data_IF_723808720770
#
_entry.id   IF_723808720770
#
_cell.length_a   1.000
_cell.length_b   1.000
_cell.length_c   1.000
_cell.angle_alpha   90.00
_cell.angle_beta   90.00
_cell.angle_gamma   90.00
#
_symmetry.space_group_name_H-M   'P 1'
#
loop_
_entity.id
_entity.type
_entity.pdbx_description
1 polymer ?
#
# COMPACT_ATOMS: atom_id res chain seq x y z
N UNK A 1 6.85 -5.46 -14.86
CA UNK A 1 6.71 -5.95 -13.11
C UNK A 1 6.80 -4.55 -12.46
N UNK A 2 5.83 -4.25 -11.75
CA UNK A 2 5.59 -2.74 -11.21
C UNK A 2 6.33 -2.27 -9.94
N UNK A 3 6.64 -3.99 -9.25
CA UNK A 3 7.30 -3.99 -8.21
C UNK A 3 9.09 -3.84 -8.09
N UNK A 4 9.68 -4.14 -8.90
CA UNK A 4 10.67 -3.89 -9.18
C UNK A 4 11.12 -2.85 -10.28
N UNK A 5 10.64 -2.40 -11.36
CA UNK A 5 10.66 -1.30 -12.45
C UNK A 5 11.02 0.19 -11.56
N UNK A 6 12.13 0.68 -12.22
CA UNK A 6 13.11 2.15 -12.24
C UNK A 6 11.75 2.81 -12.95
N UNK A 7 12.22 4.54 -12.95
CA UNK A 7 11.53 5.08 -13.17
C UNK A 7 12.08 5.44 -15.14
N UNK A 8 13.49 4.76 -15.54
CA UNK A 8 12.80 5.10 -17.13
C UNK A 8 12.33 3.87 -17.57
N UNK A 9 12.14 2.55 -17.06
CA UNK A 9 11.37 1.35 -17.80
C UNK A 9 9.65 1.83 -17.72
N UNK A 10 9.63 2.20 -16.66
CA UNK A 10 8.15 2.67 -16.58
C UNK A 10 8.01 3.74 -17.54
N UNK A 11 8.49 4.69 -17.89
CA UNK A 11 8.37 5.89 -19.21
C UNK A 11 8.22 5.18 -20.49
N UNK A 12 8.58 3.91 -20.81
CA UNK A 12 8.45 3.22 -22.16
C UNK A 12 7.02 3.03 -22.31
N UNK A 13 6.04 3.16 -21.27
CA UNK A 13 4.88 2.71 -21.38
C UNK A 13 3.89 4.36 -21.85
N UNK A 14 2.96 3.87 -22.45
CA UNK A 14 2.40 4.53 -23.71
C UNK A 14 1.66 5.67 -22.28
N UNK A 15 1.99 6.93 -23.20
CA UNK A 15 1.07 7.96 -21.24
C UNK A 15 1.91 8.47 -20.19
N UNK A 16 2.89 7.76 -19.83
CA UNK A 16 3.94 7.63 -19.01
C UNK A 16 4.99 8.77 -19.16
N UNK A 17 4.88 9.56 -18.67
CA UNK A 17 5.70 10.86 -18.57
C UNK A 17 6.80 10.56 -17.35
N UNK A 18 8.20 11.25 -17.51
CA UNK A 18 8.94 11.52 -15.69
C UNK A 18 8.29 11.74 -15.16
N UNK A 19 6.97 12.57 -14.84
CA UNK A 19 6.10 12.96 -13.37
C UNK A 19 5.50 11.59 -13.10
N UNK A 20 5.00 11.17 -13.98
CA UNK A 20 3.76 10.01 -13.80
C UNK A 20 4.94 8.49 -13.15
N UNK A 21 5.76 8.46 -13.57
CA UNK A 21 6.62 7.68 -13.39
C UNK A 21 7.78 7.69 -11.92
N UNK A 22 8.11 9.00 -11.66
CA UNK A 22 8.18 8.92 -10.33
C UNK A 22 7.00 9.14 -9.24
N UNK A 23 5.63 9.13 -9.62
CA UNK A 23 4.25 9.02 -8.66
C UNK A 23 4.16 7.73 -8.20
N UNK A 24 4.18 6.57 -9.39
CA UNK A 24 3.99 5.33 -9.33
C UNK A 24 4.96 4.96 -8.59
N UNK A 25 6.68 5.40 -8.71
CA UNK A 25 7.28 4.81 -7.71
C UNK A 25 6.94 4.70 -6.20
N UNK A 26 7.00 6.76 -6.05
CA UNK A 26 6.48 7.03 -4.61
C UNK A 26 5.31 6.01 -4.22
N UNK A 27 4.34 5.88 -4.90
CA UNK A 27 3.37 5.28 -4.35
C UNK A 27 3.74 3.69 -3.96
N UNK A 28 4.38 3.21 -5.10
CA UNK A 28 4.56 1.61 -4.64
C UNK A 28 5.36 1.79 -3.27
N UNK A 29 6.52 2.62 -3.37
CA UNK A 29 7.44 2.55 -1.88
C UNK A 29 6.26 3.14 -0.46
N UNK A 30 5.46 3.99 -0.82
CA UNK A 30 4.36 3.98 0.41
C UNK A 30 3.16 3.12 0.73
N UNK A 31 3.18 2.34 -0.33
CA UNK A 31 2.39 1.18 -0.19
C UNK A 31 3.09 -0.46 0.39
N UNK A 32 4.60 -0.24 0.18
CA UNK A 32 5.39 -1.23 0.08
C UNK A 32 5.16 -2.00 -0.65
N UNK A 33 4.98 -2.26 -1.83
CA UNK A 33 4.09 -3.06 -2.94
C UNK A 33 3.17 -2.80 -3.54
N UNK A 34 2.49 -3.12 -4.87
CA UNK A 34 1.30 -3.00 -5.45
C UNK A 34 0.73 -4.42 -5.40
N UNK A 35 0.09 -5.46 -4.40
CA UNK A 35 -0.94 -5.88 -4.83
C UNK A 35 -1.61 -6.41 -6.36
N UNK A 36 -1.95 -5.39 -6.94
CA UNK A 36 -2.62 -5.45 -7.98
C UNK A 36 -2.52 -4.51 -8.90
N UNK A 37 -2.64 -4.49 -10.67
CA UNK A 37 -2.25 -3.20 -11.37
C UNK A 37 -3.29 -2.17 -11.27
N UNK A 38 -4.41 -2.84 -10.33
CA UNK A 38 -5.50 -1.40 -10.84
C UNK A 38 -4.87 -0.83 -9.85
N UNK A 39 -4.21 -0.61 -8.85
CA UNK A 39 -3.98 0.40 -7.99
C UNK A 39 -2.95 1.46 -8.47
N UNK A 40 -2.59 1.25 -9.56
CA UNK A 40 -2.29 2.77 -10.50
C UNK A 40 -3.00 3.75 -10.69
N UNK A 41 -4.61 3.29 -10.58
CA UNK A 41 -5.39 4.03 -10.72
C UNK A 41 -5.54 5.27 -9.38
N UNK A 42 -5.18 4.67 -8.47
CA UNK A 42 -4.98 5.38 -7.22
C UNK A 42 -4.06 6.36 -7.30
N UNK A 43 -3.09 6.18 -8.14
CA UNK A 43 -1.85 7.27 -7.84
C UNK A 43 -2.10 8.30 -8.49
N UNK A 44 -1.71 9.54 -7.88
CA UNK A 44 -2.55 10.80 -8.28
C UNK A 44 -2.34 11.18 -9.68
N UNK A 45 -3.55 11.58 -10.03
CA UNK A 45 -3.75 11.76 -11.37
C UNK A 45 -3.55 11.00 -12.82
N UNK A 46 -4.02 9.70 -12.18
CA UNK A 46 -3.62 8.64 -12.53
C UNK A 46 -5.27 8.64 -13.23
N UNK A 47 -5.80 8.14 -14.19
CA UNK A 47 -7.47 7.97 -14.74
C UNK A 47 -7.19 6.51 -15.86
N UNK A 48 -8.05 6.51 -15.59
CA UNK A 48 -8.71 4.75 -16.71
C UNK A 48 -8.25 5.15 -17.93
N UNK A 49 -8.47 6.84 -18.80
CA UNK A 49 -8.35 6.75 -20.05
C UNK A 49 -6.27 6.48 -20.11
N UNK A 50 -5.74 6.76 -19.94
CA UNK A 50 -4.36 6.60 -19.67
C UNK A 50 -3.70 5.05 -18.71
N UNK A 51 -4.40 4.47 -18.03
CA UNK A 51 -4.62 3.53 -17.43
C UNK A 51 -4.82 2.10 -18.15
N UNK A 52 -6.02 2.45 -18.83
CA UNK A 52 -6.59 1.07 -19.75
C UNK A 52 -5.41 0.80 -20.88
N UNK A 53 -4.79 1.71 -21.68
CA UNK A 53 -3.26 1.75 -22.64
C UNK A 53 -2.55 0.59 -22.12
N UNK A 54 -2.48 0.74 -21.24
CA UNK A 54 -0.87 0.27 -20.72
C UNK A 54 -0.87 -0.72 -19.64
N UNK A 55 -2.42 -1.19 -19.06
CA UNK A 55 -3.15 -2.28 -17.84
C UNK A 55 -2.62 -3.87 -18.36
N UNK A 56 -2.62 -4.34 -19.95
CA UNK A 56 -2.00 -5.42 -19.83
C UNK A 56 -0.54 -5.40 -19.82
N UNK A 57 0.04 -4.03 -19.90
CA UNK A 57 1.75 -4.62 -20.10
C UNK A 57 2.10 -4.61 -18.60
N UNK A 58 1.28 -4.21 -17.46
CA UNK A 58 1.41 -4.15 -15.98
C UNK A 58 1.44 -5.46 -15.54
N UNK A 59 2.61 -6.01 -14.44
CA UNK A 59 2.73 -7.15 -14.20
C UNK A 59 2.62 -6.68 -12.28
N UNK A 60 2.28 -7.50 -11.74
CA UNK A 60 2.37 -7.43 -9.91
C UNK A 60 2.75 -9.05 -9.87
N UNK A 61 4.35 -8.89 -9.20
CA UNK A 61 4.38 -9.98 -8.62
C UNK A 61 4.61 -9.31 -7.38
N UNK A 62 3.84 -9.51 -6.28
CA UNK A 62 3.74 -9.80 -4.51
C UNK A 62 4.78 -10.03 -3.71
N UNK A 63 5.51 -11.15 -4.41
CA UNK A 63 6.75 -11.40 -3.53
C UNK A 63 7.64 -10.23 -3.49
N UNK A 64 7.83 -9.01 -4.03
CA UNK A 64 8.51 -7.79 -3.94
C UNK A 64 7.90 -7.42 -2.95
N UNK A 65 7.34 -7.32 -2.52
CA UNK A 65 6.28 -6.79 -1.05
C UNK A 65 6.77 -6.55 0.29
N UNK A 66 7.23 -5.18 0.39
CA UNK A 66 7.86 -5.16 2.43
C UNK A 66 7.00 -4.86 2.91
N UNK A 67 5.84 -6.17 3.97
CA UNK A 67 5.50 -5.92 4.86
C UNK A 67 5.87 -5.15 6.43
N UNK A 68 5.13 -3.98 6.59
CA UNK A 68 5.35 -3.40 7.73
C UNK A 68 4.74 -3.94 9.32
N UNK A 69 5.49 -4.57 9.78
CA UNK A 69 5.36 -5.29 11.41
C UNK A 69 5.01 -4.41 12.23
N UNK A 70 3.56 -4.85 12.56
CA UNK A 70 2.68 -4.06 13.31
C UNK A 70 2.86 -3.95 14.74
N UNK A 71 3.74 -4.28 14.98
CA UNK A 71 4.05 -4.58 16.35
C UNK A 71 4.98 -3.38 16.94
N UNK A 72 6.34 -3.53 15.68
CA UNK A 72 7.17 -2.64 16.50
C UNK A 72 7.25 -1.39 15.41
N UNK A 73 6.62 -1.17 13.89
CA UNK A 73 6.11 0.37 13.91
C UNK A 73 5.85 1.35 14.55
N UNK A 74 6.06 2.65 14.40
CA UNK A 74 5.92 3.42 15.28
C UNK A 74 4.74 4.50 14.37
N UNK A 75 4.26 5.02 14.81
CA UNK A 75 2.72 6.16 14.54
C UNK A 75 3.41 6.75 12.80
N UNK A 76 4.67 7.31 13.07
CA UNK A 76 4.74 7.81 11.80
C UNK A 76 4.95 6.95 10.52
N UNK A 77 5.58 5.90 10.91
CA UNK A 77 5.37 4.64 9.76
C UNK A 77 3.81 4.35 9.21
N UNK A 78 3.13 4.01 10.47
CA UNK A 78 1.89 3.87 9.93
C UNK A 78 1.17 4.76 9.29
N UNK A 79 1.05 6.35 9.75
CA UNK A 79 0.55 7.12 8.96
C UNK A 79 0.91 6.87 7.63
N UNK A 80 2.26 7.02 7.07
CA UNK A 80 3.30 7.04 5.99
C UNK A 80 1.66 6.27 5.21
N UNK A 81 1.16 4.98 5.55
CA UNK A 81 0.63 3.87 4.37
C UNK A 81 -0.72 4.46 4.08
N UNK A 82 -0.88 4.29 3.12
CA UNK A 82 -1.81 5.28 2.01
C UNK A 82 -3.51 5.12 2.51
N UNK A 83 -3.49 4.20 2.94
CA UNK A 83 -4.60 2.85 3.33
C UNK A 83 -5.19 3.22 5.17
N UNK A 84 -4.18 4.03 5.68
CA UNK A 84 -4.42 4.51 7.28
C UNK A 84 -4.31 6.16 7.70
N UNK A 85 -5.56 6.63 7.81
CA UNK A 85 -5.88 7.98 8.77
C UNK A 85 -5.16 7.55 10.04
N UNK A 86 -5.25 9.28 10.43
CA UNK A 86 -4.68 9.54 11.97
C UNK A 86 -5.35 8.88 13.20
N UNK A 87 -6.84 8.92 13.10
CA UNK A 87 -7.50 7.83 14.02
C UNK A 87 -7.49 6.42 14.17
N UNK A 88 -7.45 5.83 12.49
CA UNK A 88 -6.77 4.50 12.48
C UNK A 88 -5.24 3.67 12.57
N UNK A 89 -4.61 5.43 12.78
CA UNK A 89 -3.05 4.49 13.16
C UNK A 89 -3.04 5.12 15.46
N UNK A 90 -3.51 5.59 15.73
CA UNK A 90 -4.01 5.53 16.78
C UNK A 90 -4.63 4.46 17.58
N UNK A 91 -5.51 4.20 16.73
CA UNK A 91 -6.22 2.90 17.36
C UNK A 91 -5.56 2.09 17.38
N UNK A 92 -4.28 1.61 16.25
CA UNK A 92 -3.95 0.42 16.40
C UNK A 92 -3.02 0.67 17.60
N UNK A 93 -1.90 1.71 17.48
CA UNK A 93 -1.56 2.09 18.81
C UNK A 93 -1.97 1.41 19.72
N UNK A 94 -3.04 2.08 20.22
CA UNK A 94 -3.29 2.15 21.69
C UNK A 94 -3.93 0.75 22.27
N UNK A 95 -4.74 -0.05 20.94
CA UNK A 95 -5.21 -1.71 21.01
C UNK A 95 -3.46 -2.16 21.37
N UNK A 96 -2.72 -2.34 20.86
CA UNK A 96 -1.04 -2.63 21.06
C UNK A 96 -1.14 -2.52 22.72
N UNK A 97 -1.27 -1.26 23.07
CA UNK A 97 -0.84 -0.84 24.58
C UNK A 97 -1.94 -1.62 25.37
N UNK A 98 -2.71 -1.77 25.40
CA UNK A 98 -3.86 -2.33 26.18
C UNK A 98 -4.06 -3.57 26.09
N UNK A 99 -4.07 -4.05 24.88
CA UNK A 99 -4.42 -5.54 24.63
C UNK A 99 -2.21 -6.67 24.39
N UNK A 100 -1.58 -6.05 24.62
CA UNK A 100 -0.15 -6.08 24.18
C UNK A 100 -0.12 -6.68 22.44
N UNK A 101 0.80 -7.07 22.20
CA UNK A 101 1.26 -7.32 20.74
C UNK A 101 -0.09 -8.02 20.09
N UNK A 102 -0.10 -8.08 18.46
CA UNK A 102 -0.50 -8.55 17.57
C UNK A 102 -0.34 -9.94 17.79
N UNK A 103 -1.14 -11.23 17.73
CA UNK A 103 -0.58 -12.38 17.93
C UNK A 103 -0.70 -12.57 15.61
N UNK A 104 -1.90 -12.14 15.19
CA UNK A 104 -2.03 -12.53 13.59
C UNK A 104 -2.88 -10.99 13.27
N UNK A 105 -3.01 -10.45 12.05
CA UNK A 105 -3.37 -9.71 11.43
C UNK A 105 -4.86 -9.26 11.45
N UNK A 106 -5.61 -10.71 11.94
CA UNK A 106 -6.98 -10.29 11.87
C UNK A 106 -7.47 -9.92 12.81
N UNK A 107 -6.91 -10.13 14.13
CA UNK A 107 -6.92 -8.93 15.18
C UNK A 107 -7.07 -7.74 14.86
N UNK A 108 -6.60 -6.94 13.54
CA UNK A 108 -6.83 -5.52 13.76
C UNK A 108 -8.19 -5.55 13.52
N UNK A 109 -9.47 -6.40 12.84
CA UNK A 109 -10.42 -6.47 13.09
C UNK A 109 -11.41 -6.22 14.21
N UNK A 110 -10.83 -6.53 15.56
CA UNK A 110 -11.27 -5.96 17.15
C UNK A 110 -11.28 -4.33 17.05
N UNK A 111 -10.63 -3.85 15.92
CA UNK A 111 -10.64 -2.25 16.11
C UNK A 111 -12.01 -1.78 15.25
N UNK A 112 -12.48 -1.26 15.76
CA UNK A 112 -13.68 -1.06 14.78
C UNK A 112 -13.45 -0.07 13.62
N UNK A 113 -12.92 0.89 13.72
CA UNK A 113 -12.30 1.47 12.52
C UNK A 113 -11.72 0.91 11.34
N UNK A 114 -11.48 -0.36 11.64
CA UNK A 114 -10.27 -1.42 10.90
C UNK A 114 -11.04 -2.93 10.60
N UNK A 115 -12.37 -2.66 10.43
CA UNK A 115 -13.21 -3.84 10.09
C UNK A 115 -13.52 -3.62 8.47
N UNK A 116 -13.95 -4.84 7.88
CA UNK A 116 -14.67 -4.67 6.78
C UNK A 116 -13.94 -3.88 5.60
N UNK A 117 -13.84 -3.05 4.52
CA UNK A 117 -13.31 -2.44 3.90
C UNK A 117 -11.96 -1.85 3.99
N UNK A 118 -11.74 -1.17 5.10
CA UNK A 118 -10.16 -0.82 5.74
C UNK A 118 -9.31 -2.09 6.03
N UNK A 119 -10.06 -3.05 6.75
CA UNK A 119 -9.34 -4.43 6.54
C UNK A 119 -8.81 -4.79 5.60
N UNK A 120 -9.45 -5.49 4.67
CA UNK A 120 -9.15 -5.60 3.10
C UNK A 120 -8.03 -5.07 2.66
N UNK A 121 -8.23 -3.81 2.26
CA UNK A 121 -6.91 -2.62 2.42
C UNK A 121 -5.77 -2.81 3.24
N UNK A 122 -5.85 -2.69 4.33
CA UNK A 122 -4.43 -3.07 4.69
C UNK A 122 -3.75 -4.33 5.10
N UNK A 123 -4.36 -5.04 5.05
CA UNK A 123 -4.02 -6.50 5.92
C UNK A 123 -2.70 -6.97 4.92
N UNK A 124 -3.01 -7.05 3.41
CA UNK A 124 -1.83 -7.42 2.48
C UNK A 124 -0.11 -6.96 2.77
N UNK A 125 -0.41 -5.96 3.40
CA UNK A 125 0.50 -4.71 3.88
C UNK A 125 1.33 -5.16 5.22
N UNK A 126 0.70 -5.74 6.02
CA UNK A 126 1.18 -5.86 7.29
C UNK A 126 1.54 -7.15 7.78
N UNK A 127 2.55 -7.65 8.96
CA UNK A 127 2.59 -8.27 9.41
C UNK A 127 2.82 -8.96 10.94
N UNK A 128 2.97 -9.68 11.53
CA UNK A 128 2.95 -9.50 13.17
C UNK A 128 4.23 -9.85 13.33
N UNK A 129 5.29 -10.68 12.43
CA UNK A 129 6.49 -11.19 12.75
C UNK A 129 7.67 -10.50 11.71
#
# INVERSE_FOLDING_TARGET
>A
ELNAADTAQLQHLYGIGPSFAKRIVKYRELLGGYISKEQVLEVYGMDSARYLPIAESLLVDTAYRVRININTADFKTLLRHPYLNKNQVNAIINYRKQHGTFQSISQLQNIHLLKGEPYRKIAPYFTVQ
#
